data_IF_538965661693
#
_entry.id   IF_538965661693
#
_cell.length_a   1.000
_cell.length_b   1.000
_cell.length_c   1.000
_cell.angle_alpha   90.00
_cell.angle_beta   90.00
_cell.angle_gamma   90.00
#
_symmetry.space_group_name_H-M   'P 1'
#
loop_
_entity.id
_entity.type
_entity.pdbx_description
1 polymer ?
#
# COMPACT_ATOMS: atom_id res chain seq x y z
N UNK A 1 -5.47 5.05 -11.08
CA UNK A 1 -4.10 5.27 -10.65
C UNK A 1 -3.88 5.52 -9.08
N UNK A 2 -3.55 5.41 -8.17
CA UNK A 2 -3.97 6.10 -7.19
C UNK A 2 -3.07 7.26 -7.01
N UNK A 3 -3.68 8.26 -6.65
CA UNK A 3 -3.02 9.59 -6.27
C UNK A 3 -3.39 10.01 -5.14
N UNK A 4 -2.90 11.10 -4.45
CA UNK A 4 -2.81 12.12 -3.29
C UNK A 4 -4.26 13.36 -3.39
N UNK A 5 -5.52 12.99 -2.77
CA UNK A 5 -6.12 13.76 -2.68
C UNK A 5 -6.30 15.19 -1.64
N UNK A 6 -6.80 16.45 -2.20
CA UNK A 6 -7.00 17.54 -1.18
C UNK A 6 -7.14 17.26 0.27
N UNK A 7 -8.13 16.65 0.52
CA UNK A 7 -7.97 16.33 2.03
C UNK A 7 -7.07 15.33 2.79
N UNK A 8 -6.11 14.63 1.64
CA UNK A 8 -4.90 14.08 2.50
C UNK A 8 -4.03 14.89 2.44
N UNK A 9 -3.55 15.85 1.29
CA UNK A 9 -3.09 16.86 1.70
C UNK A 9 -2.64 18.38 2.55
N UNK A 10 -3.91 18.34 3.00
CA UNK A 10 -4.75 19.71 3.63
C UNK A 10 -4.18 19.53 5.25
N UNK A 11 -3.61 18.48 6.02
CA UNK A 11 -3.59 17.86 7.12
C UNK A 11 -2.04 17.79 7.26
N UNK A 12 -1.06 17.96 6.45
CA UNK A 12 0.36 17.31 6.46
C UNK A 12 1.09 19.00 6.55
N UNK A 13 2.06 19.17 7.66
CA UNK A 13 2.88 20.44 7.59
C UNK A 13 3.68 20.07 6.27
N UNK A 14 3.76 21.39 6.00
CA UNK A 14 4.52 21.80 4.46
C UNK A 14 6.02 21.65 4.85
N UNK A 15 6.63 20.52 5.56
CA UNK A 15 7.64 20.19 5.43
C UNK A 15 7.88 18.97 4.38
N UNK A 16 8.85 19.68 3.37
CA UNK A 16 8.85 19.07 1.80
C UNK A 16 9.24 17.83 1.57
N UNK A 17 9.68 16.92 2.77
CA UNK A 17 10.15 15.47 2.91
C UNK A 17 10.04 14.77 1.99
N UNK A 18 8.36 14.67 1.64
CA UNK A 18 8.15 13.63 0.24
C UNK A 18 6.78 14.29 -0.50
N UNK A 19 7.01 13.80 -1.50
CA UNK A 19 6.81 13.89 -2.79
C UNK A 19 4.83 13.58 -2.63
N UNK A 20 4.38 12.82 -1.53
CA UNK A 20 3.50 12.12 -0.98
C UNK A 20 2.22 13.67 -0.49
N UNK A 21 2.62 15.10 -0.49
CA UNK A 21 2.19 15.78 0.02
C UNK A 21 1.77 16.52 -0.89
N UNK A 22 2.25 16.48 -1.66
CA UNK A 22 1.39 17.37 -3.58
C UNK A 22 -0.12 16.37 -3.90
N UNK A 23 -1.01 17.26 -4.20
CA UNK A 23 -2.48 16.30 -4.42
C UNK A 23 -2.25 16.57 -6.21
N UNK A 24 -2.30 15.34 -6.24
CA UNK A 24 -2.39 14.72 -7.79
C UNK A 24 -1.15 14.19 -7.70
N UNK A 25 0.19 14.19 -6.88
CA UNK A 25 0.75 13.19 -6.65
C UNK A 25 0.79 11.85 -7.28
N UNK A 26 1.20 10.96 -8.14
CA UNK A 26 1.05 9.60 -7.96
C UNK A 26 1.30 8.95 -6.84
N UNK A 27 1.19 8.24 -6.44
CA UNK A 27 1.72 7.99 -4.82
C UNK A 27 2.00 6.22 -5.29
N UNK A 28 3.33 5.73 -5.22
CA UNK A 28 4.47 4.77 -5.61
C UNK A 28 3.39 3.10 -4.43
N UNK A 29 2.79 3.27 -4.92
CA UNK A 29 1.52 2.15 -4.26
C UNK A 29 2.12 0.60 -5.44
N UNK A 30 2.69 -0.52 -4.30
CA UNK A 30 3.55 -1.58 -5.00
C UNK A 30 2.77 -2.79 -4.06
N UNK A 31 1.93 -3.72 -4.58
CA UNK A 31 1.94 -4.95 -3.53
C UNK A 31 3.19 -5.54 -3.19
N UNK A 32 4.29 -5.31 -4.55
CA UNK A 32 5.53 -5.95 -3.61
C UNK A 32 6.25 -5.50 -2.42
N UNK A 33 5.87 -4.32 -1.71
CA UNK A 33 6.31 -4.01 -0.27
C UNK A 33 5.71 -4.90 0.49
N UNK A 34 5.19 -6.27 0.69
CA UNK A 34 4.66 -7.29 1.31
C UNK A 34 5.44 -7.69 2.47
N UNK A 35 5.27 -8.09 3.74
CA UNK A 35 5.79 -8.76 5.19
C UNK A 35 5.69 -9.76 5.25
N UNK A 36 7.00 -10.77 5.00
CA UNK A 36 6.19 -11.85 5.78
C UNK A 36 7.06 -12.25 7.34
N UNK A 37 5.53 -12.76 7.48
CA UNK A 37 5.73 -13.05 9.15
C UNK A 37 5.76 -14.31 9.55
N UNK A 38 5.94 -15.20 10.95
CA UNK A 38 5.47 -16.47 11.02
C UNK A 38 4.26 -16.96 10.34
N UNK A 39 4.31 -17.97 9.56
CA UNK A 39 3.03 -18.31 8.64
C UNK A 39 1.99 -17.48 8.24
N UNK A 40 2.02 -16.31 7.71
CA UNK A 40 1.45 -15.38 7.04
C UNK A 40 2.36 -14.36 6.12
N UNK A 41 1.49 -13.71 5.47
CA UNK A 41 2.11 -12.47 4.78
C UNK A 41 1.52 -11.40 4.44
N UNK A 42 1.58 -10.56 5.03
CA UNK A 42 1.33 -9.29 5.35
C UNK A 42 0.90 -8.25 3.86
N UNK A 43 0.23 -8.45 3.01
CA UNK A 43 0.30 -7.29 1.50
C UNK A 43 -0.97 -6.08 1.51
N UNK A 44 -0.20 -5.24 1.40
CA UNK A 44 -0.67 -4.11 1.05
C UNK A 44 -2.20 -4.18 0.59
N UNK A 45 -3.16 -3.49 0.36
CA UNK A 45 -4.42 -2.95 -0.36
C UNK A 45 -4.39 -1.87 -0.38
N UNK A 46 -4.90 -1.43 -1.12
CA UNK A 46 -5.25 0.08 -1.86
C UNK A 46 -6.80 0.30 -1.93
N UNK A 47 -7.77 -0.15 -1.59
CA UNK A 47 -9.38 0.00 -2.05
C UNK A 47 -9.41 -0.31 -3.56
N UNK A 48 -8.81 -1.36 -4.49
CA UNK A 48 -8.93 -1.67 -5.63
C UNK A 48 -9.47 -3.60 -5.63
N UNK A 49 -10.41 -3.87 -5.00
CA UNK A 49 -10.66 -4.66 -5.35
C UNK A 49 -10.02 -6.12 -6.31
N UNK A 50 -10.46 -5.60 -7.43
CA UNK A 50 -9.82 -6.70 -8.44
C UNK A 50 -8.15 -6.50 -8.35
N UNK A 51 -7.80 -5.59 -8.27
CA UNK A 51 -5.83 -5.84 -7.86
C UNK A 51 -5.53 -6.36 -6.88
N UNK A 52 -6.27 -5.60 -5.47
CA UNK A 52 -6.09 -6.62 -4.36
C UNK A 52 -6.26 -7.91 -4.16
N UNK A 53 -7.28 -8.31 -5.11
CA UNK A 53 -7.40 -9.81 -5.01
C UNK A 53 -6.36 -10.15 -6.20
N UNK A 54 -6.15 -9.59 -6.92
CA UNK A 54 -4.98 -10.60 -8.14
C UNK A 54 -3.70 -10.55 -7.29
N UNK A 55 -3.25 -9.77 -6.74
CA UNK A 55 -1.69 -9.35 -5.44
C UNK A 55 -2.30 -11.12 -4.68
N UNK A 56 -3.37 -10.82 -3.61
CA UNK A 56 -3.45 -12.14 -2.95
C UNK A 56 -3.14 -13.93 -3.70
N UNK A 57 -4.15 -13.76 -4.74
CA UNK A 57 -4.00 -14.66 -5.40
C UNK A 57 -2.64 -14.82 -6.35
N UNK A 58 -1.80 -14.30 -6.57
CA UNK A 58 -0.25 -14.96 -6.85
C UNK A 58 0.69 -15.14 -5.64
N UNK A 59 0.27 -14.19 -4.91
CA UNK A 59 1.37 -14.03 -3.24
C UNK A 59 0.59 -15.76 -2.75
N UNK A 60 -0.69 -16.09 -2.34
CA UNK A 60 -1.10 -17.53 -2.30
C UNK A 60 -0.51 -18.74 -3.11
N UNK A 61 -0.03 -18.43 -4.41
CA UNK A 61 0.68 -19.69 -5.75
C UNK A 61 2.39 -19.43 -5.20
N UNK A 62 2.50 -18.13 -5.00
CA UNK A 62 4.00 -18.07 -4.61
C UNK A 62 4.64 -18.94 -3.39
N UNK A 63 3.32 -19.10 -2.15
CA UNK A 63 3.65 -19.05 -0.41
C UNK A 63 2.46 -19.72 -0.37
N UNK A 64 2.16 -21.11 -0.76
CA UNK A 64 0.90 -21.82 -0.48
C UNK A 64 0.86 -22.47 1.16
N UNK A 65 2.23 -22.52 1.59
CA UNK A 65 2.02 -22.55 3.16
C UNK A 65 1.62 -21.59 4.08
N UNK A 66 1.65 -20.38 3.33
CA UNK A 66 1.02 -19.14 4.50
C UNK A 66 -0.18 -18.43 3.80
N UNK A 67 -0.62 -17.98 5.15
CA UNK A 67 -2.05 -17.02 5.07
C UNK A 67 -1.97 -15.93 4.55
N UNK A 68 -2.44 -15.63 3.29
CA UNK A 68 -2.49 -13.67 2.69
C UNK A 68 -2.91 -13.49 3.38
N UNK A 69 -2.85 -12.10 3.81
CA UNK A 69 -3.57 -10.88 4.79
C UNK A 69 -3.77 -9.48 4.22
N UNK A 70 -4.62 -9.60 3.38
CA UNK A 70 -4.36 -7.63 3.05
C UNK A 70 -4.94 -6.98 4.03
N UNK A 71 -3.92 -5.79 4.15
CA UNK A 71 -4.38 -4.58 5.00
C UNK A 71 -4.32 -3.65 4.16
N UNK A 72 -5.36 -2.82 4.46
CA UNK A 72 -5.43 -1.32 3.70
C UNK A 72 -4.15 -0.15 4.71
N UNK A 73 -3.38 -0.03 3.47
CA UNK A 73 -2.31 1.09 3.95
C UNK A 73 -1.91 2.01 3.30
N UNK A 74 -3.38 2.86 2.80
CA UNK A 74 -3.11 3.87 2.42
C UNK A 74 -2.44 5.26 3.50
N UNK A 75 -3.34 5.45 4.23
CA UNK A 75 -2.34 5.80 5.24
C UNK A 75 -0.39 5.56 5.43
N UNK A 76 -0.29 4.40 5.32
CA UNK A 76 0.80 4.49 5.47
C UNK A 76 2.07 4.98 4.23
N UNK A 77 1.23 4.18 3.12
CA UNK A 77 1.48 5.06 1.80
C UNK A 77 2.04 6.25 1.60
N UNK A 78 1.12 7.06 2.13
CA UNK A 78 0.73 9.05 1.95
C UNK A 78 2.05 9.26 2.49
N UNK A 79 3.14 8.19 3.82
CA UNK A 79 4.60 8.78 4.20
C UNK A 79 5.24 8.34 3.03
N UNK A 80 5.17 7.59 2.48
CA UNK A 80 6.26 6.95 1.31
C UNK A 80 6.95 6.33 1.21
N UNK A 81 6.35 5.32 1.71
CA UNK A 81 6.44 4.01 1.94
C UNK A 81 5.40 2.25 1.96
N UNK A 82 5.43 1.57 2.81
CA UNK A 82 4.14 0.78 3.09
C UNK A 82 5.08 -0.48 3.80
N UNK A 83 4.60 -1.65 3.72
CA UNK A 83 4.75 -2.78 4.86
C UNK A 83 6.17 -3.33 5.49
N UNK A 84 6.51 -3.37 4.34
CA UNK A 84 8.44 -3.73 4.09
C UNK A 84 9.26 -2.70 4.00
#
# INVERSE_FOLDING_TARGET
MLNVSESEAAHREYSVRFATEIVGFRMPASYANFHIINGAILVPAFDDPIWDQNAVDVLQQCFSDRKIIPINTREILLGGGNIH
#
